data_IF_773823924479
#
_entry.id   IF_773823924479
#
_cell.length_a   1.000
_cell.length_b   1.000
_cell.length_c   1.000
_cell.angle_alpha   90.00
_cell.angle_beta   90.00
_cell.angle_gamma   90.00
#
_symmetry.space_group_name_H-M   'P 1'
#
loop_
_entity.id
_entity.type
_entity.pdbx_description
1 polymer ?
#
# COMPACT_ATOMS: atom_id res chain seq x y z
N UNK A 1 0.60 1.80 20.28
CA UNK A 1 -0.70 2.91 20.27
C UNK A 1 -1.98 2.90 21.72
N UNK A 2 -2.88 3.79 21.36
CA UNK A 2 -4.29 3.89 22.08
C UNK A 2 -4.20 2.56 22.68
N UNK A 3 -4.94 1.78 21.91
CA UNK A 3 -5.75 0.56 21.97
C UNK A 3 -4.43 -0.51 22.42
N UNK A 4 -2.92 -0.28 22.42
CA UNK A 4 -2.25 -1.20 23.48
C UNK A 4 -2.40 -0.70 24.62
N UNK A 5 -2.28 0.63 25.53
CA UNK A 5 -2.80 0.85 26.44
C UNK A 5 -3.77 0.16 27.35
N UNK A 6 -4.85 0.13 26.93
CA UNK A 6 -6.29 0.61 27.38
C UNK A 6 -6.91 -0.99 26.96
N UNK A 7 -6.28 -2.01 25.90
CA UNK A 7 -7.34 -2.96 25.59
C UNK A 7 -5.77 -4.33 26.06
N UNK A 8 -5.66 -4.85 27.21
CA UNK A 8 -4.83 -6.14 27.37
C UNK A 8 -4.53 -7.05 26.69
N UNK A 9 -5.59 -7.81 26.39
CA UNK A 9 -5.86 -8.46 25.44
C UNK A 9 -5.67 -8.88 23.93
N UNK A 10 -4.96 -7.24 23.42
CA UNK A 10 -3.93 -7.01 22.58
C UNK A 10 -2.48 -7.27 22.56
N UNK A 11 -2.43 -8.42 21.53
CA UNK A 11 -0.69 -8.53 21.27
C UNK A 11 -0.05 -7.82 20.48
N UNK A 12 0.69 -6.75 20.95
CA UNK A 12 1.89 -5.76 20.17
C UNK A 12 2.70 -6.51 19.50
N UNK A 13 3.17 -7.51 19.97
CA UNK A 13 3.99 -8.41 18.81
C UNK A 13 3.25 -9.38 18.12
N UNK A 14 2.47 -9.39 17.78
CA UNK A 14 1.70 -10.41 16.69
C UNK A 14 0.58 -9.45 16.18
N UNK A 15 0.50 -8.05 16.20
CA UNK A 15 -0.46 -7.23 15.20
C UNK A 15 -0.09 -7.33 13.51
N UNK A 16 -0.90 -7.23 12.94
CA UNK A 16 -0.99 -7.14 11.18
C UNK A 16 -2.17 -6.47 10.62
N UNK A 17 -1.75 -5.87 9.86
CA UNK A 17 -2.84 -4.87 8.90
C UNK A 17 -3.08 -5.48 7.23
N UNK A 18 -4.58 -5.48 6.91
CA UNK A 18 -4.61 -5.71 6.06
C UNK A 18 -5.85 -5.24 5.06
N UNK A 19 -6.00 -4.88 4.38
CA UNK A 19 -7.01 -4.48 3.21
C UNK A 19 -7.27 -4.99 1.77
N UNK A 20 -8.30 -4.33 0.93
CA UNK A 20 -8.91 -4.80 -0.25
C UNK A 20 -8.96 -3.35 -0.95
N UNK A 21 -8.46 -3.13 -1.93
CA UNK A 21 -8.43 -1.77 -2.80
C UNK A 21 -7.90 -0.57 -2.06
N UNK A 22 -8.68 0.22 -1.98
CA UNK A 22 -8.17 1.37 -1.18
C UNK A 22 -7.61 1.07 0.41
N UNK A 23 -8.24 -0.20 0.52
CA UNK A 23 -7.40 -0.97 2.05
C UNK A 23 -6.39 -1.47 1.97
N UNK A 24 -6.47 -2.12 0.58
CA UNK A 24 -4.63 -2.71 0.14
C UNK A 24 -4.14 -1.78 -0.31
N UNK A 25 -4.09 -0.25 -0.57
CA UNK A 25 -3.64 0.69 -0.36
C UNK A 25 -3.30 1.14 0.78
N UNK A 26 -4.28 1.19 1.59
CA UNK A 26 -3.95 1.85 3.45
C UNK A 26 -3.18 0.79 4.02
N UNK A 27 -3.42 -0.40 3.97
CA UNK A 27 -2.27 -1.22 4.71
C UNK A 27 -1.10 -1.42 4.08
N UNK A 28 -0.74 -1.25 3.00
CA UNK A 28 0.73 -1.53 2.16
C UNK A 28 1.57 0.17 2.63
N UNK A 29 0.79 1.09 2.14
CA UNK A 29 1.33 2.29 2.69
C UNK A 29 1.27 2.42 4.35
N UNK A 30 0.51 1.50 5.70
CA UNK A 30 1.08 1.99 6.41
C UNK A 30 1.82 1.19 7.25
N UNK A 31 2.30 0.13 6.26
CA UNK A 31 3.32 -0.96 7.04
C UNK A 31 4.72 -0.43 6.21
N UNK A 32 4.61 0.28 5.12
CA UNK A 32 6.45 0.93 4.72
C UNK A 32 6.40 2.56 5.66
N UNK A 33 5.22 3.09 6.39
CA UNK A 33 5.22 3.95 7.26
C UNK A 33 5.67 3.98 8.54
N UNK A 34 5.46 2.50 8.97
CA UNK A 34 5.61 2.04 10.14
C UNK A 34 6.85 2.24 11.06
N UNK A 35 6.75 3.45 11.30
CA UNK A 35 8.56 3.84 11.80
C UNK A 35 8.35 3.40 13.40
N UNK A 36 7.05 3.33 13.84
CA UNK A 36 6.78 2.62 15.39
C UNK A 36 7.23 1.11 15.38
N UNK A 37 7.19 0.41 14.40
CA UNK A 37 6.84 -1.29 14.47
C UNK A 37 5.74 -1.64 14.99
N UNK A 38 4.70 -0.93 14.65
CA UNK A 38 3.36 -1.13 15.51
C UNK A 38 2.92 -2.88 14.56
N UNK A 39 2.72 -2.84 13.09
CA UNK A 39 2.57 -3.94 12.63
C UNK A 39 3.51 -4.88 12.11
N UNK A 40 3.65 -6.40 12.19
CA UNK A 40 4.89 -7.14 11.84
C UNK A 40 4.70 -7.70 10.29
N UNK A 41 3.20 -7.97 10.00
CA UNK A 41 3.12 -7.83 8.83
C UNK A 41 2.13 -7.03 8.39
N UNK A 42 1.56 -6.81 6.84
CA UNK A 42 0.66 -6.52 5.82
C UNK A 42 0.42 -7.60 4.99
N UNK A 43 -1.08 -7.57 4.04
CA UNK A 43 -1.43 -7.70 3.18
C UNK A 43 -1.83 -7.03 2.10
N UNK A 44 -1.66 -6.60 1.18
CA UNK A 44 -2.93 -5.68 -0.07
C UNK A 44 -3.24 -6.92 -0.81
N UNK A 45 -4.53 -6.37 -0.61
CA UNK A 45 -5.37 -7.28 -1.90
C UNK A 45 -5.90 -6.15 -2.95
N UNK A 46 -5.85 -6.86 -4.53
CA UNK A 46 -5.84 -5.35 -5.55
C UNK A 46 -5.72 -3.98 -4.98
N UNK A 47 -4.41 -3.76 -4.49
CA UNK A 47 -3.91 -2.54 -4.14
C UNK A 47 -3.86 -1.33 -5.34
N UNK A 48 -4.06 -0.14 -5.00
CA UNK A 48 -3.76 1.33 -6.11
C UNK A 48 -2.50 1.13 -5.29
N UNK A 49 -1.58 1.61 -6.39
CA UNK A 49 -0.16 1.59 -6.12
C UNK A 49 0.35 3.01 -6.62
N UNK A 50 0.13 3.44 -7.52
CA UNK A 50 0.07 4.05 -8.36
C UNK A 50 -1.22 5.18 -8.74
N UNK A 51 -1.58 6.34 -8.08
CA UNK A 51 -3.37 7.35 -8.39
C UNK A 51 -3.41 7.72 -9.63
N UNK A 52 -2.14 7.69 -10.40
CA UNK A 52 -2.01 8.35 -12.04
C UNK A 52 -2.48 7.20 -13.38
N UNK A 53 -1.64 5.83 -12.09
CA UNK A 53 -2.88 4.69 -13.57
C UNK A 53 -3.99 3.93 -12.98
N UNK A 54 -4.99 5.20 -11.99
CA UNK A 54 -5.97 4.21 -11.30
C UNK A 54 -7.39 5.42 -12.56
N UNK A 55 -8.57 5.44 -12.40
CA UNK A 55 -9.08 5.58 -13.00
C UNK A 55 -9.61 7.49 -12.97
N UNK A 56 -9.53 7.98 -13.77
CA UNK A 56 -9.13 9.38 -13.93
C UNK A 56 -10.70 10.17 -13.24
N UNK A 57 -12.00 9.50 -13.58
CA UNK A 57 -13.20 10.32 -13.01
C UNK A 57 -13.01 10.10 -11.64
N UNK A 58 -12.45 8.83 -10.94
CA UNK A 58 -12.24 8.54 -9.29
C UNK A 58 -11.43 9.76 -9.06
N UNK A 59 -10.26 9.34 -9.22
CA UNK A 59 -8.51 9.87 -9.07
C UNK A 59 -9.15 11.55 -9.19
N UNK A 60 -9.01 12.44 -10.50
CA UNK A 60 -9.62 13.47 -10.45
C UNK A 60 -10.40 14.05 -9.66
N UNK A 61 -11.28 13.60 -8.96
CA UNK A 61 -12.53 14.06 -8.14
C UNK A 61 -11.92 14.44 -6.80
N UNK A 62 -11.29 13.11 -6.31
CA UNK A 62 -10.45 13.69 -5.32
C UNK A 62 -8.95 14.08 -4.98
N UNK A 63 -8.44 13.96 -6.25
CA UNK A 63 -6.84 14.31 -5.73
C UNK A 63 -6.76 15.56 -7.05
N UNK A 64 -7.52 15.82 -7.36
CA UNK A 64 -7.30 16.83 -8.91
C UNK A 64 -6.87 16.51 -9.92
N UNK A 65 -6.42 17.19 -10.65
CA UNK A 65 -5.01 16.85 -11.87
C UNK A 65 -3.73 16.56 -10.93
N UNK A 66 -3.12 15.76 -11.44
CA UNK A 66 -1.50 15.37 -11.64
C UNK A 66 -0.74 16.26 -12.70
N UNK A 67 -0.75 17.70 -12.34
CA UNK A 67 -0.18 18.90 -12.80
C UNK A 67 0.72 19.54 -12.06
N UNK A 68 1.68 20.19 -12.16
CA UNK A 68 2.35 21.40 -11.44
C UNK A 68 1.77 22.54 -10.75
N UNK A 69 0.60 23.22 -12.06
CA UNK A 69 -0.80 23.81 -11.51
C UNK A 69 -1.46 23.65 -10.55
N UNK A 70 -1.69 21.91 -10.13
CA UNK A 70 -2.60 21.63 -9.23
C UNK A 70 -1.63 20.76 -8.47
N UNK A 71 -2.22 19.19 -8.15
CA UNK A 71 -1.41 18.69 -7.10
C UNK A 71 -0.35 17.26 -7.48
N UNK A 72 0.39 17.82 -8.30
CA UNK A 72 1.50 17.19 -8.62
C UNK A 72 2.10 16.18 -7.42
N UNK A 73 2.13 17.11 -6.23
CA UNK A 73 2.97 17.04 -4.85
C UNK A 73 1.88 16.16 -3.90
N UNK A 74 0.45 15.65 -4.13
CA UNK A 74 0.16 14.57 -3.52
C UNK A 74 0.14 13.49 -4.47
N UNK A 75 -0.18 13.53 -5.79
CA UNK A 75 0.08 12.20 -6.26
C UNK A 75 1.38 11.37 -5.55
N UNK A 76 2.40 12.33 -5.90
CA UNK A 76 3.74 11.88 -5.82
C UNK A 76 4.19 11.18 -4.41
N UNK A 77 3.07 11.74 -3.19
CA UNK A 77 3.27 11.34 -1.85
C UNK A 77 2.34 10.53 -1.73
N UNK A 78 1.66 10.32 -2.30
CA UNK A 78 0.14 9.23 -2.29
C UNK A 78 0.83 7.58 -3.04
N UNK A 79 1.95 7.79 -3.54
CA UNK A 79 1.87 6.82 -4.36
C UNK A 79 2.93 5.97 -3.29
N UNK A 80 2.40 4.35 -2.91
CA UNK A 80 3.24 3.37 -2.52
C UNK A 80 4.25 2.73 -2.99
N UNK A 81 4.41 2.75 -4.85
CA UNK A 81 5.48 2.59 -4.91
C UNK A 81 6.88 3.34 -4.32
N UNK A 82 7.00 4.81 -4.30
CA UNK A 82 7.63 5.25 -4.31
C UNK A 82 8.31 5.04 -2.20
N UNK A 83 7.68 4.53 -1.89
CA UNK A 83 7.94 3.84 0.06
C UNK A 83 8.03 2.76 0.04
N UNK A 84 8.00 1.74 -1.09
CA UNK A 84 7.93 0.56 -0.98
C UNK A 84 9.42 0.18 -0.38
N UNK A 85 10.01 0.56 -0.64
CA UNK A 85 11.53 0.45 0.12
C UNK A 85 11.84 0.54 1.50
N UNK A 86 10.63 0.94 2.91
CA UNK A 86 10.60 0.82 3.77
C UNK A 86 9.87 -0.18 4.38
N UNK A 87 9.04 -1.34 3.29
CA UNK A 87 8.63 -2.64 3.92
C UNK A 87 9.86 -3.37 3.67
N UNK A 88 9.61 -3.69 5.06
CA UNK A 88 10.61 -4.78 5.92
C UNK A 88 10.59 -6.47 4.60
N UNK A 89 11.59 -7.17 4.70
CA UNK A 89 11.80 -8.47 4.26
C UNK A 89 10.82 -9.23 4.83
N UNK A 90 9.88 -10.48 4.23
CA UNK A 90 9.41 -11.38 4.72
C UNK A 90 7.81 -10.59 5.54
N UNK A 91 7.92 -9.12 5.49
CA UNK A 91 6.24 -8.52 6.29
C UNK A 91 5.06 -8.63 5.40
N UNK A 92 5.48 -9.05 3.99
CA UNK A 92 4.20 -8.28 3.42
C UNK A 92 3.87 -9.26 2.36
N UNK A 93 2.70 -9.28 1.89
CA UNK A 93 1.81 -10.73 1.31
C UNK A 93 0.91 -9.53 0.38
N UNK A 94 1.13 -9.45 -1.14
CA UNK A 94 0.33 -9.15 -2.17
C UNK A 94 -0.41 -9.83 -2.97
N UNK A 95 -1.56 -9.72 -3.04
CA UNK A 95 -2.60 -10.52 -3.73
C UNK A 95 -3.59 -9.94 -4.69
N UNK A 96 -3.65 -10.06 -6.47
CA UNK A 96 -4.36 -9.90 -7.24
C UNK A 96 -4.91 -10.27 -8.36
N UNK A 97 -6.31 -10.28 -8.66
CA UNK A 97 -6.64 -11.22 -10.00
C UNK A 97 -6.25 -10.71 -11.05
N UNK A 98 -5.54 -11.31 -11.73
CA UNK A 98 -5.30 -10.64 -13.15
C UNK A 98 -6.30 -10.32 -14.54
N UNK A 99 -7.50 -11.01 -13.72
CA UNK A 99 -8.61 -10.02 -14.56
C UNK A 99 -9.28 -9.37 -14.06
N UNK A 100 -8.63 -8.14 -13.06
CA UNK A 100 -9.29 -7.09 -12.37
C UNK A 100 -9.65 -5.85 -14.26
N UNK A 101 -10.66 -5.96 -13.55
CA UNK A 101 -10.77 -4.28 -14.40
C UNK A 101 -10.99 -3.09 -14.19
N UNK A 102 -11.21 -3.01 -12.36
CA UNK A 102 -11.30 -1.98 -12.17
C UNK A 102 -9.69 -1.11 -11.16
N UNK A 103 -9.52 -2.06 -10.67
CA UNK A 103 -7.54 -1.98 -10.34
C UNK A 103 -7.23 -2.74 -11.34
N UNK A 104 -6.35 -2.17 -12.17
CA UNK A 104 -6.15 -3.17 -13.35
C UNK A 104 -4.58 -3.68 -12.69
N UNK A 105 -4.54 -5.19 -12.85
CA UNK A 105 -3.45 -5.86 -12.78
C UNK A 105 -1.65 -5.41 -12.63
N UNK A 106 -1.51 -4.49 -13.40
CA UNK A 106 -0.68 -3.28 -13.57
C UNK A 106 0.25 -2.62 -12.13
N UNK A 107 -1.11 -2.61 -11.22
CA UNK A 107 -0.56 -2.09 -9.75
C UNK A 107 0.43 -2.76 -9.29
N UNK A 108 -0.38 -4.10 -9.33
CA UNK A 108 0.73 -5.50 -8.23
C UNK A 108 1.76 -5.55 -9.20
N UNK A 109 2.03 -5.76 -10.34
CA UNK A 109 2.71 -5.88 -11.00
C UNK A 109 4.18 -4.95 -10.73
N UNK A 110 3.66 -3.28 -11.32
CA UNK A 110 4.55 -2.36 -10.65
C UNK A 110 5.23 -2.63 -9.25
N UNK A 111 4.47 -2.71 -8.22
CA UNK A 111 4.77 -3.14 -6.85
C UNK A 111 5.58 -3.89 -6.69
N UNK A 112 5.09 -5.38 -6.85
CA UNK A 112 6.01 -6.66 -7.27
C UNK A 112 7.62 -6.21 -7.64
N UNK A 113 7.89 -5.42 -8.72
CA UNK A 113 9.04 -4.87 -9.67
C UNK A 113 10.06 -4.42 -8.58
N UNK A 114 9.11 -3.12 -7.62
CA UNK A 114 9.65 -2.47 -6.96
C UNK A 114 10.63 -3.13 -5.77
N UNK A 115 9.81 -4.24 -4.81
CA UNK A 115 10.44 -4.91 -3.97
C UNK A 115 11.33 -5.76 -4.35
N UNK A 116 11.10 -6.74 -5.83
CA UNK A 116 12.08 -7.27 -6.30
C UNK A 116 13.47 -6.63 -6.83
N UNK A 117 13.82 -5.44 -7.04
CA UNK A 117 14.38 -4.29 -7.33
C UNK A 117 15.26 -4.14 -5.65
N UNK A 118 14.71 -3.62 -5.12
CA UNK A 118 14.76 -3.97 -3.75
C UNK A 118 15.18 -4.92 -2.47
N UNK A 119 15.69 -5.85 -3.38
CA UNK A 119 15.74 -7.46 -2.65
C UNK A 119 14.98 -7.31 -1.02
N UNK A 120 13.60 -7.04 -1.37
CA UNK A 120 12.21 -6.87 -0.28
C UNK A 120 11.63 -8.62 -0.62
N UNK A 121 11.97 -9.38 0.44
CA UNK A 121 11.47 -10.81 0.05
C UNK A 121 9.84 -10.47 0.58
N UNK A 122 8.90 -11.04 -0.39
CA UNK A 122 7.19 -10.63 -0.03
C UNK A 122 6.37 -11.90 -0.42
N UNK A 123 5.53 -12.21 -0.28
CA UNK A 123 4.46 -13.15 -0.82
C UNK A 123 3.64 -12.83 -2.04
N UNK A 124 3.44 -13.45 -2.79
CA UNK A 124 2.45 -13.10 -4.22
C UNK A 124 1.49 -14.04 -4.31
N UNK A 125 0.19 -13.60 -4.64
CA UNK A 125 -1.13 -14.42 -5.55
C UNK A 125 -1.90 -14.29 -6.06
#
# INVERSE_FOLDING_TARGET
SHLHKDLPFIDKTRTAIWGWSYGGYAAGMSLAMDTKSTFKCGMSVAPVTDWTLYDSIYTERFMGLPTLGDNVGGYEQGQLLNKAENIKSNSYYLIHGTLDDNVHYQQSLLLAKILEENDILFRQQ
#
